data_IF_576012381797
#
_entry.id   IF_576012381797
#
_cell.length_a   1.000
_cell.length_b   1.000
_cell.length_c   1.000
_cell.angle_alpha   90.00
_cell.angle_beta   90.00
_cell.angle_gamma   90.00
#
_symmetry.space_group_name_H-M   'P 1'
#
loop_
_entity.id
_entity.type
_entity.pdbx_description
1 polymer ?
#
# COMPACT_ATOMS: atom_id res chain seq x y z
N UNK A 1 17.37 0.61 -2.97
CA UNK A 1 16.35 1.96 -2.66
C UNK A 1 15.20 2.11 -2.97
N UNK A 2 14.66 2.41 -1.61
CA UNK A 2 12.73 2.02 -1.88
C UNK A 2 12.26 3.51 -2.21
N UNK A 3 11.35 3.07 -3.40
CA UNK A 3 11.08 4.20 -4.49
C UNK A 3 9.58 4.22 -4.54
N UNK A 4 8.57 5.44 -4.68
CA UNK A 4 6.97 5.27 -4.65
C UNK A 4 6.78 6.10 -5.69
N UNK A 5 6.89 5.46 -7.30
CA UNK A 5 6.73 6.65 -8.33
C UNK A 5 8.04 7.26 -8.15
N UNK A 6 8.13 8.60 -8.27
CA UNK A 6 9.34 9.32 -8.22
C UNK A 6 9.94 9.65 -6.35
N UNK A 7 9.35 9.46 -5.77
CA UNK A 7 9.33 9.83 -4.55
C UNK A 7 10.39 8.64 -3.85
N UNK A 8 11.47 9.15 -3.14
CA UNK A 8 12.21 8.30 -2.17
C UNK A 8 11.55 8.42 -0.91
N UNK A 9 11.60 7.01 -0.31
CA UNK A 9 10.85 6.46 0.57
C UNK A 9 12.39 6.05 2.09
N UNK A 10 11.97 6.56 3.30
CA UNK A 10 12.89 6.22 4.00
C UNK A 10 11.85 5.71 4.84
N UNK A 11 12.78 3.92 4.75
CA UNK A 11 12.07 3.02 5.43
C UNK A 11 13.02 3.12 6.75
N UNK A 12 12.44 2.27 8.12
CA UNK A 12 13.10 1.59 9.15
C UNK A 12 14.33 0.84 8.75
N UNK A 13 14.93 0.67 9.03
CA UNK A 13 15.81 -0.60 9.54
C UNK A 13 15.41 -2.09 10.10
N UNK A 14 15.26 -2.82 8.93
CA UNK A 14 14.44 -4.17 9.40
C UNK A 14 12.90 -4.22 9.38
N UNK A 15 12.26 -3.46 9.13
CA UNK A 15 11.18 -3.20 9.27
C UNK A 15 10.09 -3.34 7.68
N UNK A 16 11.30 -3.83 6.76
CA UNK A 16 10.78 -4.23 5.40
C UNK A 16 9.93 -5.75 5.11
N UNK A 17 9.17 -5.84 5.28
CA UNK A 17 8.38 -7.24 4.46
C UNK A 17 7.90 -7.35 2.71
N UNK A 18 8.79 -7.93 2.13
CA UNK A 18 8.80 -7.91 0.66
C UNK A 18 7.68 -8.72 0.52
N UNK A 19 7.23 -9.09 -0.57
CA UNK A 19 6.12 -9.14 -1.51
C UNK A 19 5.79 -10.91 -1.68
N UNK A 20 7.03 -11.56 -1.48
CA UNK A 20 6.67 -12.89 -0.84
C UNK A 20 7.50 -13.51 0.45
N UNK A 21 7.05 -12.58 1.82
CA UNK A 21 7.31 -13.19 3.11
C UNK A 21 5.76 -12.61 3.50
N UNK A 22 4.72 -11.81 2.81
CA UNK A 22 3.82 -11.76 3.32
C UNK A 22 2.85 -12.78 2.69
N UNK A 23 2.11 -13.13 3.81
CA UNK A 23 0.89 -14.28 3.71
C UNK A 23 0.05 -14.03 2.50
N UNK A 24 -0.28 -14.56 1.04
CA UNK A 24 -1.03 -14.07 0.27
C UNK A 24 -2.79 -14.06 0.93
N UNK A 25 -3.26 -12.77 0.65
CA UNK A 25 -4.55 -12.77 1.09
C UNK A 25 -5.33 -12.78 -0.15
N UNK A 26 -6.50 -13.92 -0.29
CA UNK A 26 -7.22 -13.68 -0.99
C UNK A 26 -8.66 -12.48 -0.56
N UNK A 27 -8.17 -11.77 -1.68
CA UNK A 27 -9.03 -10.69 -1.98
C UNK A 27 -10.52 -10.85 -2.38
N UNK A 28 -11.38 -10.72 -1.80
CA UNK A 28 -12.68 -11.24 -2.57
C UNK A 28 -13.46 -9.79 -3.11
N UNK A 29 -13.35 -9.47 -4.03
CA UNK A 29 -13.89 -8.59 -4.30
C UNK A 29 -15.74 -8.64 -4.57
N UNK A 30 -16.41 -8.24 -4.61
CA UNK A 30 -17.98 -8.07 -4.54
C UNK A 30 -18.41 -7.30 -6.05
N UNK A 31 -18.05 -8.46 -6.74
CA UNK A 31 -18.73 -7.40 -8.39
C UNK A 31 -20.48 -7.67 -8.05
N UNK A 32 -20.70 -6.26 -8.30
CA UNK A 32 -22.19 -6.23 -8.15
C UNK A 32 -22.93 -7.04 -10.18
N UNK A 33 -23.84 -8.13 -9.92
CA UNK A 33 -24.32 -8.49 -10.67
C UNK A 33 -24.81 -7.14 -11.92
N UNK A 34 -25.19 -7.86 -13.02
CA UNK A 34 -26.12 -6.68 -14.11
C UNK A 34 -26.98 -6.26 -13.36
N UNK A 35 -28.10 -7.67 -12.52
CA UNK A 35 -29.61 -7.21 -11.89
C UNK A 35 -29.27 -6.71 -10.28
N UNK A 36 -29.82 -5.38 -10.47
CA UNK A 36 -29.99 -4.69 -9.17
C UNK A 36 -30.87 -5.05 -8.09
N UNK A 37 -31.89 -5.56 -8.90
CA UNK A 37 -33.29 -5.93 -8.31
C UNK A 37 -33.19 -7.87 -7.90
N UNK A 38 -32.41 -8.18 -7.85
CA UNK A 38 -32.04 -9.85 -7.03
C UNK A 38 -30.59 -9.79 -6.11
N UNK A 39 -30.42 -9.87 -5.31
CA UNK A 39 -29.32 -9.36 -4.16
C UNK A 39 -28.76 -11.05 -4.28
N UNK A 40 -29.25 -11.95 -4.79
CA UNK A 40 -28.83 -13.65 -4.64
C UNK A 40 -27.58 -13.81 -5.54
N UNK A 41 -27.17 -13.22 -6.59
CA UNK A 41 -26.63 -13.82 -7.52
C UNK A 41 -24.72 -12.83 -7.57
N UNK A 42 -24.64 -12.46 -6.04
CA UNK A 42 -23.45 -11.83 -6.06
C UNK A 42 -22.09 -13.03 -6.54
N UNK A 43 -21.58 -12.78 -7.63
CA UNK A 43 -20.29 -13.53 -8.28
C UNK A 43 -19.29 -13.35 -7.36
N UNK A 44 -19.53 -14.62 -6.95
CA UNK A 44 -17.68 -14.53 -5.83
C UNK A 44 -16.78 -14.85 -6.73
N UNK A 45 -16.37 -13.78 -7.16
CA UNK A 45 -14.73 -13.81 -8.53
C UNK A 45 -13.70 -14.64 -7.44
N UNK A 46 -13.07 -16.27 -7.66
CA UNK A 46 -11.95 -16.77 -6.97
C UNK A 46 -11.05 -15.44 -6.55
N UNK A 47 -11.01 -14.73 -5.30
CA UNK A 47 -10.35 -13.65 -5.35
C UNK A 47 -8.71 -13.97 -5.59
N UNK A 48 -8.26 -12.42 -6.28
CA UNK A 48 -7.04 -12.86 -7.20
C UNK A 48 -5.41 -13.14 -6.01
N UNK A 49 -4.79 -13.69 -5.75
CA UNK A 49 -3.76 -13.46 -4.88
C UNK A 49 -2.73 -12.27 -5.30
N UNK A 50 -3.13 -10.98 -4.56
CA UNK A 50 -1.88 -9.99 -5.04
C UNK A 50 -0.76 -9.94 -4.17
N UNK A 51 -0.21 -8.87 -4.91
CA UNK A 51 1.41 -9.11 -3.96
C UNK A 51 1.29 -8.05 -2.81
N UNK A 52 1.75 -7.79 -1.60
CA UNK A 52 2.07 -7.06 -1.05
C UNK A 52 3.30 -6.73 0.21
N UNK A 53 3.53 -5.76 -0.26
CA UNK A 53 5.08 -5.41 0.75
C UNK A 53 4.26 -4.19 1.60
N UNK A 54 5.02 -4.71 2.96
CA UNK A 54 4.72 -3.79 3.99
C UNK A 54 5.84 -3.06 4.70
N UNK A 55 6.00 -2.05 5.44
CA UNK A 55 7.24 -1.32 6.18
C UNK A 55 6.93 -0.21 7.09
N UNK A 56 7.65 -0.06 8.27
CA UNK A 56 7.53 0.76 9.00
C UNK A 56 8.46 2.34 8.21
N UNK A 57 8.09 3.42 8.11
CA UNK A 57 9.12 4.71 7.41
C UNK A 57 8.90 6.06 8.35
N UNK A 58 9.43 7.04 7.79
CA UNK A 58 9.01 8.41 8.44
C UNK A 58 9.54 9.24 7.32
N UNK A 59 8.75 10.68 7.36
CA UNK A 59 9.17 11.64 6.53
C UNK A 59 9.88 12.79 7.21
N UNK A 60 10.55 13.38 6.63
CA UNK A 60 11.14 14.65 7.55
C UNK A 60 10.31 16.00 7.62
N UNK A 61 8.76 16.27 7.11
CA UNK A 61 7.91 16.85 7.23
C UNK A 61 6.53 15.94 7.05
N UNK A 62 5.68 17.34 7.47
CA UNK A 62 3.96 16.94 7.48
C UNK A 62 3.59 16.82 5.98
N UNK A 63 4.45 17.59 5.40
CA UNK A 63 4.13 18.39 3.62
C UNK A 63 4.20 16.87 2.83
N UNK A 64 5.24 16.38 3.08
CA UNK A 64 5.67 15.00 2.47
C UNK A 64 4.80 13.67 3.00
N UNK A 65 4.51 13.66 4.09
CA UNK A 65 3.44 12.77 5.01
C UNK A 65 2.36 12.85 3.36
N UNK A 66 1.61 13.88 3.80
CA UNK A 66 0.45 14.14 3.09
C UNK A 66 0.44 13.99 1.67
N UNK A 67 1.42 14.14 0.85
CA UNK A 67 1.44 13.33 -0.50
C UNK A 67 1.10 12.01 -0.65
N UNK A 68 1.58 11.56 0.42
CA UNK A 68 1.57 9.81 0.72
C UNK A 68 0.02 9.43 1.09
N UNK A 69 -0.14 10.41 2.29
CA UNK A 69 -1.88 10.76 2.33
C UNK A 69 -2.74 10.85 1.20
N UNK A 70 -2.70 11.63 0.25
CA UNK A 70 -3.52 12.20 -0.80
C UNK A 70 -3.11 11.06 -1.38
N UNK A 71 -2.16 10.35 -1.93
CA UNK A 71 -2.39 9.49 -2.90
C UNK A 71 -3.29 7.67 -2.14
N UNK A 72 -2.93 7.46 -0.90
CA UNK A 72 -3.68 6.46 -0.29
C UNK A 72 -5.24 7.10 -0.31
N UNK A 73 -5.64 8.27 -0.12
CA UNK A 73 -6.82 8.55 -0.37
C UNK A 73 -7.69 8.44 -1.79
N UNK A 74 -6.84 9.02 -2.54
CA UNK A 74 -7.30 8.74 -4.09
C UNK A 74 -6.99 7.17 -5.10
N UNK A 75 -6.26 6.51 -4.09
CA UNK A 75 -6.12 4.88 -4.72
C UNK A 75 -5.23 4.85 -5.66
N UNK A 76 -3.89 5.95 -5.65
CA UNK A 76 -3.17 6.09 -7.31
C UNK A 76 -2.38 5.13 -6.81
N UNK A 77 -2.22 4.67 -8.26
CA UNK A 77 -1.79 3.45 -8.52
C UNK A 77 0.07 4.25 -9.57
N UNK A 78 1.08 3.29 -8.24
CA UNK A 78 2.05 4.11 -8.92
C UNK A 78 3.02 2.66 -8.79
N UNK A 79 4.35 2.73 -9.42
CA UNK A 79 5.63 1.67 -9.26
C UNK A 79 6.06 2.02 -8.39
N UNK A 80 6.39 0.64 -7.33
CA UNK A 80 7.31 0.50 -6.11
C UNK A 80 8.42 -0.36 -6.65
N UNK A 81 9.03 0.76 -5.82
CA UNK A 81 10.77 -0.16 -6.00
C UNK A 81 11.33 -0.53 -5.14
N UNK A 82 11.44 -2.06 -4.41
CA UNK A 82 12.47 -2.41 -3.02
C UNK A 82 13.74 -2.42 -3.40
N UNK A 83 14.35 -2.75 -2.32
CA UNK A 83 15.73 -2.31 -1.89
C UNK A 83 16.58 -3.20 -3.00
N UNK A 84 16.32 -4.35 -3.10
CA UNK A 84 16.68 -4.94 -4.23
C UNK A 84 16.37 -5.34 -5.54
N UNK A 85 15.96 -4.62 -5.61
CA UNK A 85 15.39 -4.34 -7.48
C UNK A 85 13.85 -4.56 -8.08
N UNK A 86 13.50 -5.19 -6.95
CA UNK A 86 12.09 -5.80 -7.29
C UNK A 86 11.06 -4.45 -7.66
N UNK A 87 10.07 -4.46 -8.46
CA UNK A 87 9.13 -3.76 -8.86
C UNK A 87 7.57 -4.35 -8.38
N UNK A 88 6.82 -3.48 -8.19
CA UNK A 88 5.12 -3.83 -8.57
C UNK A 88 4.45 -2.62 -8.88
N UNK A 89 3.43 -2.75 -9.71
CA UNK A 89 2.22 -1.84 -9.85
C UNK A 89 1.35 -1.84 -8.65
N UNK A 90 1.73 -0.74 -7.46
CA UNK A 90 0.92 -0.79 -6.22
C UNK A 90 -0.34 0.41 -6.19
N UNK A 91 -0.80 -0.21 -4.93
CA UNK A 91 -1.58 1.08 -4.43
C UNK A 91 -1.32 1.24 -3.19
N UNK A 92 -1.32 2.51 -2.12
CA UNK A 92 -1.36 2.04 -0.81
C UNK A 92 -2.73 1.61 -0.35
N UNK A 93 -2.17 0.36 0.08
CA UNK A 93 -3.72 -0.48 1.00
C UNK A 93 -4.04 0.01 2.21
N UNK A 94 -2.94 0.16 2.74
CA UNK A 94 -3.35 0.91 4.42
C UNK A 94 -1.62 2.03 4.74
N UNK A 95 -2.46 2.95 5.79
CA UNK A 95 -1.32 3.90 5.88
C UNK A 95 -1.86 4.83 7.32
N UNK A 96 -1.10 4.14 7.86
CA UNK A 96 -1.01 4.56 9.69
C UNK A 96 -0.68 6.17 9.62
N UNK A 97 -1.86 7.01 10.89
CA UNK A 97 -1.91 8.02 10.95
C UNK A 97 0.15 8.49 11.40
N UNK A 98 -0.07 9.62 10.99
CA UNK A 98 1.72 10.19 11.41
C UNK A 98 1.91 10.27 12.76
N UNK A 99 3.03 9.91 12.77
CA UNK A 99 3.28 9.89 14.58
C UNK A 99 4.81 11.05 14.33
N UNK A 100 4.61 12.12 15.17
CA UNK A 100 5.78 12.73 15.28
C UNK A 100 7.03 12.58 16.68
N UNK A 101 8.13 12.09 16.14
CA UNK A 101 9.14 11.67 16.48
C UNK A 101 10.05 12.78 16.91
N UNK A 102 10.98 12.44 17.47
CA UNK A 102 12.23 13.11 17.98
C UNK A 102 13.19 13.85 16.86
N UNK A 103 13.17 14.99 16.69
CA UNK A 103 14.62 15.17 15.42
C UNK A 103 13.27 15.58 13.95
N UNK A 104 12.24 16.07 14.64
CA UNK A 104 11.18 16.85 13.35
C UNK A 104 10.20 15.13 12.43
N UNK A 105 10.69 14.85 12.73
CA UNK A 105 10.17 13.57 12.21
C UNK A 105 8.65 12.66 12.28
N UNK A 106 8.32 12.33 11.39
CA UNK A 106 7.09 11.77 11.32
C UNK A 106 7.08 10.23 10.83
N UNK A 107 6.85 9.34 11.93
CA UNK A 107 6.53 7.89 11.61
C UNK A 107 5.57 7.24 11.40
N UNK A 108 5.26 6.62 10.29
CA UNK A 108 4.05 6.02 9.91
C UNK A 108 4.22 4.56 9.27
N UNK A 109 3.12 3.65 9.54
CA UNK A 109 3.15 2.60 8.68
C UNK A 109 2.53 2.31 7.28
N UNK A 110 3.14 1.36 6.67
CA UNK A 110 2.28 1.32 5.50
C UNK A 110 2.37 0.08 4.82
N UNK A 111 1.04 0.11 3.97
CA UNK A 111 1.22 -1.58 3.26
C UNK A 111 0.49 -1.19 1.97
N UNK A 112 1.43 -1.97 0.72
CA UNK A 112 1.54 -1.59 -0.36
C UNK A 112 0.64 -2.92 -1.38
N UNK A 113 -0.42 -2.83 -1.99
CA UNK A 113 -1.03 -4.17 -2.43
C UNK A 113 -1.15 -3.49 -4.11
N UNK A 114 -0.30 -5.18 -5.03
CA UNK A 114 -0.64 -4.89 -6.12
C UNK A 114 -1.93 -4.77 -6.92
N UNK A 115 -2.01 -4.02 -8.14
CA UNK A 115 -3.10 -3.66 -8.76
C UNK A 115 -3.70 -4.82 -9.82
#
# INVERSE_FOLDING_TARGET
MYQWGNTKLKVVPGSYTPPHAVRKRTVLDLIPGADISTPSSVLQDGGRDRKQAAFSGFTVSLAEYNLLYDDYLASVQRVFIGPSGENMTAMIWELSPATRVFDGKYEYNMTLMEV
#
